data_IF_969919099361
#
_entry.id   IF_969919099361
#
_cell.length_a   1.000
_cell.length_b   1.000
_cell.length_c   1.000
_cell.angle_alpha   90.00
_cell.angle_beta   90.00
_cell.angle_gamma   90.00
#
_symmetry.space_group_name_H-M   'P 1'
#
loop_
_entity.id
_entity.type
_entity.pdbx_description
1 polymer ?
#
# COMPACT_ATOMS: atom_id res chain seq x y z
N UNK A 1 3.11 -1.59 -5.13
CA UNK A 1 3.23 -2.71 -5.63
C UNK A 1 4.25 -2.06 -6.99
N UNK A 2 5.47 -3.24 -7.61
CA UNK A 2 6.15 -2.87 -8.60
C UNK A 2 5.88 -4.16 -9.49
N UNK A 3 5.75 -3.33 -10.82
CA UNK A 3 5.06 -4.74 -12.15
C UNK A 3 3.60 -5.03 -12.65
N UNK A 4 3.32 -5.61 -13.33
CA UNK A 4 1.59 -6.05 -13.52
C UNK A 4 1.39 -6.75 -12.63
N UNK A 5 -0.12 -7.06 -13.09
CA UNK A 5 -1.09 -8.27 -11.74
C UNK A 5 -2.33 -7.37 -11.48
N UNK A 6 -3.21 -7.93 -10.57
CA UNK A 6 -4.49 -6.96 -10.09
C UNK A 6 -3.70 -6.66 -8.76
N UNK A 7 -4.11 -5.33 -8.53
CA UNK A 7 -4.04 -4.73 -7.48
C UNK A 7 -5.59 -4.47 -6.83
N UNK A 8 -6.06 -5.07 -6.10
CA UNK A 8 -7.48 -4.64 -5.83
C UNK A 8 -7.50 -3.44 -4.83
N UNK A 9 -6.97 -2.60 -4.17
CA UNK A 9 -6.63 -1.74 -3.33
C UNK A 9 -5.77 -0.59 -4.22
N UNK A 10 -5.64 -0.56 -5.64
CA UNK A 10 -4.61 0.19 -6.25
C UNK A 10 -5.80 1.15 -6.56
N UNK A 11 -5.15 2.98 -6.32
CA UNK A 11 -5.46 3.94 -6.47
C UNK A 11 -4.66 4.54 -7.60
N UNK A 12 -5.80 4.77 -8.80
CA UNK A 12 -5.26 5.45 -9.62
C UNK A 12 -5.57 6.96 -10.34
N UNK A 13 -5.89 7.62 -8.92
CA UNK A 13 -6.48 9.19 -8.98
C UNK A 13 -5.51 10.06 -8.61
N UNK A 14 -5.75 11.59 -8.11
CA UNK A 14 -5.06 12.40 -7.68
C UNK A 14 -4.46 11.86 -6.02
N UNK A 15 -5.89 10.96 -5.45
CA UNK A 15 -4.79 10.21 -3.85
C UNK A 15 -3.46 9.35 -4.31
N UNK A 16 -4.11 8.74 -5.52
CA UNK A 16 -2.77 7.51 -5.58
C UNK A 16 -1.76 8.33 -5.98
N UNK A 17 -1.64 9.48 -6.56
CA UNK A 17 -0.60 10.57 -7.00
C UNK A 17 0.45 10.73 -5.39
N UNK A 18 -0.74 11.52 -4.65
CA UNK A 18 -0.15 11.93 -3.70
C UNK A 18 0.50 11.19 -2.64
N UNK A 19 0.28 9.78 -2.52
CA UNK A 19 0.48 8.83 -2.02
C UNK A 19 1.73 8.55 -2.45
N UNK A 20 1.86 8.21 -3.73
CA UNK A 20 3.61 8.00 -4.05
C UNK A 20 4.12 9.44 -3.90
N UNK A 21 4.08 10.25 -4.03
CA UNK A 21 4.95 11.20 -4.10
C UNK A 21 5.02 11.80 -2.22
N UNK A 22 4.53 12.21 -1.56
CA UNK A 22 4.96 11.77 0.01
C UNK A 22 5.52 11.03 0.40
N UNK A 23 5.02 9.27 -0.12
CA UNK A 23 5.82 8.23 0.56
C UNK A 23 6.96 7.80 -0.11
N UNK A 24 7.22 9.06 -1.44
CA UNK A 24 8.81 8.72 -2.22
C UNK A 24 8.35 7.47 -2.79
N UNK A 25 7.33 6.70 -3.33
CA UNK A 25 7.22 5.51 -3.87
C UNK A 25 7.80 5.19 -5.27
N UNK A 26 9.43 5.38 -5.44
CA UNK A 26 10.04 5.18 -6.49
C UNK A 26 11.14 4.65 -6.28
N UNK A 27 11.46 3.48 -7.35
CA UNK A 27 12.82 2.63 -7.79
C UNK A 27 13.84 3.25 -7.29
N UNK A 28 14.66 2.64 -6.32
CA UNK A 28 15.61 3.46 -6.10
C UNK A 28 17.06 3.31 -7.38
N UNK A 29 16.68 2.29 -8.05
CA UNK A 29 17.40 2.35 -8.90
C UNK A 29 16.98 3.13 -10.05
N UNK A 30 16.01 2.75 -11.13
CA UNK A 30 15.08 3.09 -11.82
C UNK A 30 14.66 4.29 -11.94
N UNK A 31 14.58 4.85 -10.75
CA UNK A 31 13.49 6.05 -10.43
C UNK A 31 11.74 5.87 -10.73
N UNK A 32 11.63 4.41 -11.37
CA UNK A 32 10.34 3.62 -12.15
C UNK A 32 9.28 4.31 -11.25
N UNK A 33 8.07 4.61 -11.39
CA UNK A 33 7.01 4.96 -10.23
C UNK A 33 6.47 3.77 -9.83
N UNK A 34 6.47 3.52 -8.34
CA UNK A 34 5.61 2.00 -7.76
C UNK A 34 4.30 2.83 -8.32
N UNK A 35 3.43 1.02 -8.32
CA UNK A 35 1.80 1.23 -8.40
C UNK A 35 1.45 1.75 -6.42
N UNK A 36 0.50 1.89 -6.14
CA UNK A 36 -0.03 2.77 -4.52
C UNK A 36 -1.50 2.36 -4.72
N UNK A 37 -1.75 1.78 -3.35
CA UNK A 37 -3.22 1.72 -2.56
C UNK A 37 -3.41 1.66 -1.62
N UNK A 38 -4.54 1.35 -0.95
CA UNK A 38 -5.10 1.52 0.13
C UNK A 38 -4.49 -0.28 0.71
N UNK A 39 -4.46 -0.14 2.16
CA UNK A 39 -3.66 -1.08 3.12
C UNK A 39 -4.98 -2.02 2.68
N UNK A 40 -4.84 -3.62 2.56
CA UNK A 40 -5.27 -4.72 2.17
C UNK A 40 -5.56 -5.82 3.14
N UNK A 41 -6.06 -5.54 4.05
CA UNK A 41 -6.30 -6.82 5.42
C UNK A 41 -6.32 -7.75 4.65
N UNK A 42 -7.05 -8.30 4.08
CA UNK A 42 -7.51 -9.51 3.31
C UNK A 42 -5.95 -10.49 2.89
N UNK A 43 -5.53 -9.29 1.64
CA UNK A 43 -3.94 -10.25 1.68
C UNK A 43 -2.96 -10.30 3.07
N UNK A 44 -3.15 -9.14 4.20
CA UNK A 44 -2.43 -9.43 5.27
C UNK A 44 -2.84 -9.99 5.92
N UNK A 45 -4.34 -10.48 6.61
CA UNK A 45 -4.59 -11.94 7.31
C UNK A 45 -4.01 -13.58 6.29
N UNK A 46 -3.93 -13.04 5.09
CA UNK A 46 -3.81 -14.54 4.49
C UNK A 46 -1.70 -14.45 4.31
N UNK A 47 -1.28 -13.86 4.33
CA UNK A 47 0.45 -13.81 4.92
C UNK A 47 0.78 -13.91 6.33
N UNK A 48 -0.18 -13.55 7.48
CA UNK A 48 -0.42 -13.86 8.57
C UNK A 48 -0.54 -15.53 8.65
N UNK A 49 -1.25 -16.20 8.03
CA UNK A 49 -1.78 -17.04 8.32
C UNK A 49 -0.95 -17.98 7.76
N UNK A 50 -0.32 -17.60 6.08
CA UNK A 50 0.90 -19.07 5.88
C UNK A 50 2.29 -18.80 6.36
N UNK A 51 2.91 -17.83 7.30
CA UNK A 51 4.04 -17.70 7.74
C UNK A 51 3.73 -17.28 9.46
N UNK A 52 2.97 -17.84 9.56
CA UNK A 52 2.16 -17.82 11.43
C UNK A 52 3.05 -16.86 11.73
N UNK A 53 2.97 -15.42 11.24
CA UNK A 53 3.57 -14.10 12.21
C UNK A 53 2.91 -13.66 13.29
N UNK A 54 3.35 -13.72 14.64
CA UNK A 54 3.46 -13.23 15.86
C UNK A 54 2.75 -11.99 16.15
N UNK A 55 3.48 -11.07 15.02
CA UNK A 55 3.61 -9.91 15.52
C UNK A 55 3.90 -9.08 14.04
N UNK A 56 3.43 -7.91 14.13
CA UNK A 56 3.65 -6.85 12.02
C UNK A 56 4.10 -5.63 13.37
N UNK A 57 5.72 -5.37 12.67
CA UNK A 57 5.90 -3.72 12.09
C UNK A 57 5.34 -3.11 10.88
N UNK A 58 3.95 -1.82 11.62
CA UNK A 58 3.80 -0.96 10.56
C UNK A 58 4.34 -0.08 10.32
N UNK A 59 4.81 0.36 9.18
CA UNK A 59 5.47 1.04 8.48
C UNK A 59 4.77 2.36 7.85
N UNK A 60 5.43 3.70 7.68
CA UNK A 60 5.06 4.56 6.72
C UNK A 60 3.82 5.62 7.30
N UNK A 61 3.37 5.13 8.48
CA UNK A 61 2.54 5.54 9.16
C UNK A 61 1.86 7.27 9.04
N UNK A 62 2.95 7.94 9.06
CA UNK A 62 3.27 9.65 8.34
C UNK A 62 2.56 9.75 7.26
N UNK A 63 2.92 8.66 6.36
CA UNK A 63 2.78 9.19 4.71
C UNK A 63 0.70 9.48 4.97
N UNK A 64 0.35 8.71 5.73
CA UNK A 64 -1.24 8.91 6.17
C UNK A 64 -1.93 10.29 6.62
N UNK A 65 -1.18 10.99 7.43
CA UNK A 65 -1.28 11.95 8.29
C UNK A 65 -2.19 13.49 7.85
N UNK A 66 -1.65 13.34 5.98
CA UNK A 66 -2.35 14.45 5.20
C UNK A 66 -3.94 14.11 4.57
N UNK A 67 -4.26 13.19 4.55
CA UNK A 67 -5.38 12.55 4.27
C UNK A 67 -6.80 12.54 5.14
N UNK A 68 -8.10 12.96 4.83
CA UNK A 68 -9.24 13.38 5.31
C UNK A 68 -9.55 11.88 5.68
N UNK A 69 -9.51 11.07 5.14
CA UNK A 69 -10.13 9.88 5.22
C UNK A 69 -8.82 8.87 4.32
N UNK A 70 -8.59 7.45 5.60
CA UNK A 70 -8.02 6.12 5.16
C UNK A 70 -9.20 4.88 5.11
N UNK A 71 -8.81 4.60 3.67
CA UNK A 71 -9.78 3.47 3.49
C UNK A 71 -9.12 1.88 3.99
N UNK A 72 -9.60 1.38 4.50
CA UNK A 72 -8.90 -0.23 4.31
C UNK A 72 -9.62 -1.51 4.01
N UNK A 73 -8.98 -1.86 3.29
CA UNK A 73 -9.71 -3.13 2.42
C UNK A 73 -9.92 -4.70 2.98
N UNK A 74 -11.50 -5.09 4.00
CA UNK A 74 -11.56 -5.53 4.97
C UNK A 74 -11.88 -7.31 4.13
N UNK A 75 -12.79 -7.10 2.80
CA UNK A 75 -13.39 -7.63 2.37
C UNK A 75 -13.31 -7.55 0.93
N UNK A 76 -13.22 -8.95 -0.05
CA UNK A 76 -13.57 -8.59 -1.73
C UNK A 76 -14.44 -9.21 -2.30
#
# INVERSE_FOLDING_TARGET
RVGAGPFPTELTDELGDRLVDIGREFGTVTGRRRRTGWLDCVMLRKAVRINSLTEIALTKLDVLDTFSEVKVCTEY
#
